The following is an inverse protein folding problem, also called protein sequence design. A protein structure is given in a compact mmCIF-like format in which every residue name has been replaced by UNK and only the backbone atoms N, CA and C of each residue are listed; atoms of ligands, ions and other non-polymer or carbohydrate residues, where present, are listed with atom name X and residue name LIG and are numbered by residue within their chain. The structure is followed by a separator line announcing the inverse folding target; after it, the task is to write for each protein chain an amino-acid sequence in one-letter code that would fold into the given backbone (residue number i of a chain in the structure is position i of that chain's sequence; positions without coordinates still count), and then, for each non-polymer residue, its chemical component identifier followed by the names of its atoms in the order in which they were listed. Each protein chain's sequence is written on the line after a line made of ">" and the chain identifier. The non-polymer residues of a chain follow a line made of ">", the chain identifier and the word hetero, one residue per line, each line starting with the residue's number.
data_IF_988320478029
#
_entry.id   IF_988320478029
#
_cell.length_a   1.000
_cell.length_b   1.000
_cell.length_c   1.000
_cell.angle_alpha   90.00
_cell.angle_beta   90.00
_cell.angle_gamma   90.00
#
_symmetry.space_group_name_H-M   'P 1'
#
loop_
_entity.id
_entity.type
_entity.pdbx_description
1 polymer ?
#
# COMPACT_ATOMS: atom_id res chain seq x y z
N UNK A 1 -42.76 18.50 -1.33
CA UNK A 1 -41.96 18.86 -0.78
C UNK A 1 -40.22 17.96 -0.44
N UNK A 2 -39.86 18.32 -1.43
CA UNK A 2 -37.97 17.49 -1.18
C UNK A 2 -37.47 17.85 -0.35
N UNK A 3 -36.72 16.79 0.59
CA UNK A 3 -35.74 16.86 1.04
C UNK A 3 -33.87 16.98 0.04
N UNK A 4 -32.99 17.77 0.39
CA UNK A 4 -31.95 17.65 -0.24
C UNK A 4 -31.34 16.33 0.40
N UNK A 5 -30.95 15.57 -0.97
CA UNK A 5 -29.38 14.47 -1.32
C UNK A 5 -28.67 15.76 -0.48
N UNK A 6 -27.42 14.89 0.60
CA UNK A 6 -26.48 14.94 1.23
C UNK A 6 -25.38 14.86 0.28
N UNK A 7 -24.72 15.05 -0.42
CA UNK A 7 -24.22 14.89 -1.88
C UNK A 7 -22.79 14.37 -0.62
N UNK A 8 -22.18 13.14 -0.87
CA UNK A 8 -21.64 12.55 -0.36
C UNK A 8 -20.11 13.19 -1.46
N UNK A 9 -19.41 14.36 -0.69
CA UNK A 9 -18.36 14.51 -1.94
C UNK A 9 -17.12 13.60 -1.08
N UNK A 10 -16.66 13.07 -2.25
CA UNK A 10 -15.49 12.33 -2.01
C UNK A 10 -14.86 12.75 -2.92
N UNK A 11 -13.68 13.24 -2.59
CA UNK A 11 -12.94 14.42 -3.15
C UNK A 11 -12.36 13.48 -4.46
N UNK A 12 -11.87 13.30 -5.68
CA UNK A 12 -11.50 13.08 -6.72
C UNK A 12 -9.92 13.03 -6.01
N UNK A 13 -9.68 11.28 -5.72
CA UNK A 13 -8.39 10.55 -5.60
C UNK A 13 -8.16 9.74 -6.15
N UNK A 14 -7.12 10.47 -6.87
CA UNK A 14 -6.38 9.84 -8.53
C UNK A 14 -5.95 8.32 -8.45
N UNK A 15 -6.34 7.91 -7.36
CA UNK A 15 -5.42 6.15 -6.85
C UNK A 15 -7.06 5.32 -6.99
N UNK A 16 -7.85 5.11 -7.89
CA UNK A 16 -8.75 4.17 -8.42
C UNK A 16 -7.93 2.39 -7.69
N UNK A 17 -7.57 2.33 -6.62
CA UNK A 17 -7.01 0.95 -6.78
C UNK A 17 -7.70 -0.04 -6.48
N UNK A 18 -8.63 -0.58 -7.01
CA UNK A 18 -9.48 -1.67 -7.67
C UNK A 18 -9.03 -2.68 -6.62
N UNK A 19 -10.70 -2.92 -5.45
CA UNK A 19 -10.29 -4.02 -4.66
C UNK A 19 -9.95 -5.58 -4.84
N UNK A 20 -9.28 -5.66 -5.68
CA UNK A 20 -8.91 -7.20 -6.02
C UNK A 20 -7.99 -7.56 -6.07
N UNK A 21 -6.27 -6.92 -5.42
CA UNK A 21 -5.44 -7.15 -5.39
C UNK A 21 -5.00 -8.69 -4.64
N UNK A 22 -5.79 -9.26 -3.73
CA UNK A 22 -5.60 -10.22 -3.05
C UNK A 22 -5.50 -11.44 -3.68
N UNK A 23 -5.77 -11.59 -4.87
CA UNK A 23 -6.37 -13.02 -5.83
C UNK A 23 -4.95 -12.81 -7.73
N UNK A 24 -4.56 -11.75 -7.35
CA UNK A 24 -3.63 -11.58 -8.59
C UNK A 24 -2.18 -12.53 -8.97
N UNK A 25 -1.99 -13.04 -9.28
CA UNK A 25 -0.80 -13.90 -9.49
C UNK A 25 0.04 -13.67 -9.90
N UNK A 26 0.10 -12.66 -10.86
CA UNK A 26 1.26 -11.51 -11.72
C UNK A 26 1.25 -10.82 -10.92
N UNK A 27 1.00 -10.27 -10.10
CA UNK A 27 1.29 -8.71 -8.74
C UNK A 27 2.15 -9.76 -7.78
N UNK A 28 1.60 -10.68 -7.45
CA UNK A 28 2.54 -11.77 -6.66
C UNK A 28 3.87 -11.60 -6.61
N UNK A 29 3.99 -12.25 -8.31
CA UNK A 29 5.06 -12.71 -9.26
C UNK A 29 6.06 -11.72 -9.35
N UNK A 30 5.45 -10.35 -9.58
CA UNK A 30 6.14 -9.25 -9.63
C UNK A 30 6.68 -8.64 -7.96
N UNK A 31 5.78 -8.55 -7.37
CA UNK A 31 6.55 -8.34 -5.99
C UNK A 31 7.41 -9.39 -5.50
N UNK A 32 7.73 -10.42 -5.82
CA UNK A 32 9.01 -11.07 -5.61
C UNK A 32 10.05 -10.96 -5.96
N UNK A 33 10.41 -10.68 -7.43
CA UNK A 33 10.59 -10.15 -7.81
C UNK A 33 11.64 -9.03 -7.47
N UNK A 34 10.85 -8.04 -7.22
CA UNK A 34 11.13 -6.54 -6.15
C UNK A 34 11.64 -6.76 -5.18
N UNK A 35 11.17 -7.47 -4.87
CA UNK A 35 11.64 -7.52 -2.95
C UNK A 35 12.85 -7.97 -2.72
N UNK A 36 13.19 -9.20 -3.71
CA UNK A 36 14.63 -9.74 -3.59
C UNK A 36 15.41 -8.58 -4.21
N UNK A 37 15.10 -7.63 -4.99
CA UNK A 37 16.29 -6.71 -5.70
C UNK A 37 16.35 -5.61 -4.56
N UNK A 38 15.42 -5.79 -3.63
CA UNK A 38 15.53 -4.36 -2.36
C UNK A 38 16.39 -5.26 -1.32
N UNK A 39 16.17 -6.38 -0.85
CA UNK A 39 17.01 -7.34 -0.05
C UNK A 39 18.40 -7.18 -0.65
N UNK A 40 18.32 -7.27 -1.67
CA UNK A 40 20.36 -7.09 -2.42
C UNK A 40 20.61 -5.35 -1.99
N UNK A 41 19.74 -4.76 -2.07
CA UNK A 41 19.97 -3.30 -2.16
C UNK A 41 20.56 -2.71 -0.64
N UNK A 42 20.04 -3.21 0.23
CA UNK A 42 20.57 -2.63 1.47
C UNK A 42 20.32 -2.03 2.23
N UNK A 43 18.33 -1.96 1.87
CA UNK A 43 17.81 -0.86 2.21
C UNK A 43 17.40 -0.83 4.01
N UNK A 44 17.33 -0.18 4.85
CA UNK A 44 16.75 -0.49 5.85
C UNK A 44 15.78 -1.08 6.01
N UNK A 45 15.43 -2.65 6.22
CA UNK A 45 14.21 -3.42 6.46
C UNK A 45 12.77 -2.52 7.35
N UNK A 46 13.48 -1.92 8.05
CA UNK A 46 12.25 -1.14 8.88
C UNK A 46 12.24 -0.04 9.19
N UNK A 47 10.87 0.51 8.84
CA UNK A 47 10.74 1.91 9.33
C UNK A 47 9.49 2.55 10.14
N UNK A 48 9.74 3.88 10.88
CA UNK A 48 8.51 3.86 11.82
C UNK A 48 7.56 4.00 11.15
N UNK A 49 6.00 3.43 11.24
CA UNK A 49 4.97 4.11 10.77
C UNK A 49 4.92 5.82 11.07
N UNK A 50 4.56 6.78 10.20
CA UNK A 50 4.38 8.11 10.27
C UNK A 50 3.60 8.22 11.69
N UNK A 51 2.98 9.46 11.57
CA UNK A 51 2.50 10.03 12.69
C UNK A 51 0.75 9.74 12.23
N UNK A 52 0.17 9.89 13.24
CA UNK A 52 -1.58 9.85 13.37
C UNK A 52 -1.52 10.66 12.27
N UNK A 53 -1.35 11.54 11.57
CA UNK A 53 -2.11 12.86 10.47
C UNK A 53 -0.77 13.34 9.69
N UNK A 54 0.76 12.05 9.78
CA UNK A 54 1.63 12.14 8.85
C UNK A 54 1.33 10.91 7.69
N UNK A 55 2.43 11.34 6.42
CA UNK A 55 2.28 10.66 5.36
C UNK A 55 3.50 9.88 5.57
N UNK A 56 2.99 9.01 4.91
CA UNK A 56 4.72 7.86 4.31
C UNK A 56 5.91 8.96 3.63
N UNK A 57 6.99 8.61 4.00
CA UNK A 57 7.91 9.15 2.91
C UNK A 57 7.90 8.90 1.77
N UNK A 58 8.32 7.44 1.63
CA UNK A 58 8.28 6.41 0.63
C UNK A 58 7.18 6.55 -0.24
N UNK A 59 5.68 6.82 -0.04
CA UNK A 59 4.57 6.42 -0.87
C UNK A 59 3.90 7.83 -0.81
N UNK A 60 3.67 8.76 -0.06
CA UNK A 60 2.86 9.81 0.05
C UNK A 60 1.65 9.11 0.84
N UNK A 61 1.46 8.25 1.10
CA UNK A 61 -0.02 7.42 1.57
C UNK A 61 -0.20 8.16 2.94
N UNK A 62 -1.40 8.29 3.31
CA UNK A 62 -1.82 8.58 4.43
C UNK A 62 -2.13 7.17 5.41
N UNK A 63 -1.38 7.37 6.89
CA UNK A 63 -0.98 6.50 7.74
C UNK A 63 -2.50 5.37 7.81
N UNK A 64 -3.85 6.22 7.52
CA UNK A 64 -4.89 5.17 7.72
C UNK A 64 -5.07 4.12 6.79
N UNK A 65 -4.65 4.44 6.01
CA UNK A 65 -4.13 3.22 4.86
C UNK A 65 -2.82 2.67 4.33
N UNK A 66 -2.20 3.28 4.96
CA UNK A 66 -0.76 1.90 5.16
C UNK A 66 -1.63 0.74 6.11
N UNK A 67 -2.30 0.96 7.15
CA UNK A 67 -3.14 0.43 8.17
C UNK A 67 -3.93 -0.95 7.53
N UNK A 68 -4.35 -0.63 6.07
CA UNK A 68 -5.73 -1.12 5.55
C UNK A 68 -4.14 -1.98 4.84
N UNK A 69 -3.98 -1.62 4.26
CA UNK A 69 -2.71 -2.18 2.74
C UNK A 69 -2.21 -3.79 3.38
N UNK A 70 -1.58 -4.13 4.31
CA UNK A 70 -1.83 -4.95 4.84
C UNK A 70 -2.74 -6.23 4.05
N UNK A 71 -4.01 -5.84 4.41
CA UNK A 71 -5.20 -6.82 4.30
C UNK A 71 -5.42 -6.62 3.12
N UNK A 72 -5.51 -5.50 2.00
CA UNK A 72 -5.46 -4.91 0.55
C UNK A 72 -4.92 -5.76 -0.40
N UNK A 73 -3.64 -5.80 0.07
CA UNK A 73 -2.53 -6.86 -0.95
C UNK A 73 -2.95 -7.94 -0.61
N UNK A 74 -3.65 -8.75 0.49
CA UNK A 74 -3.43 -10.08 0.60
C UNK A 74 -2.29 -10.28 1.56
N UNK A 75 -1.88 -9.65 2.06
CA UNK A 75 -0.61 -9.67 2.78
C UNK A 75 0.99 -9.91 2.23
N UNK A 76 1.43 -8.99 0.99
CA UNK A 76 2.04 -8.98 0.41
C UNK A 76 2.58 -7.66 1.21
N UNK A 77 2.33 -6.74 1.63
CA UNK A 77 3.12 -5.49 2.68
C UNK A 77 3.24 -5.97 3.80
N UNK A 78 4.02 -5.82 4.82
CA UNK A 78 3.96 -6.39 6.16
C UNK A 78 4.22 -5.05 7.08
N UNK A 79 3.15 -5.61 8.20
CA UNK A 79 3.49 -3.96 9.40
C UNK A 79 3.77 -5.13 10.39
N UNK A 80 4.35 -5.10 11.21
CA UNK A 80 4.71 -5.40 12.64
C UNK A 80 4.09 -4.52 13.71
N UNK A 81 4.21 -5.06 14.85
CA UNK A 81 3.24 -4.66 15.85
C UNK A 81 4.68 -5.47 16.82
N UNK A 82 5.46 -4.45 17.60
CA UNK A 82 6.84 -4.78 18.09
C UNK A 82 6.19 -4.19 19.43
N UNK A 83 5.47 -5.00 20.42
CA UNK A 83 5.26 -4.91 21.69
C UNK A 83 6.42 -5.68 22.79
N UNK A 84 6.67 -4.75 23.83
CA UNK A 84 7.62 -5.05 25.15
C UNK A 84 6.49 -5.60 26.05
N UNK A 85 7.09 -6.45 26.63
CA UNK A 85 6.10 -7.33 28.01
C UNK A 85 6.14 -6.16 28.67
N UNK A 86 4.88 -6.25 29.23
CA UNK A 86 4.34 -4.57 30.04
C UNK A 86 4.35 -3.67 29.65
N UNK A 87 4.58 -2.64 28.16
CA UNK A 87 3.98 -2.01 27.25
C UNK A 87 2.45 -1.98 27.49
N UNK A 88 1.73 -0.70 27.69
CA UNK A 88 0.40 -0.49 27.57
C UNK A 88 -0.23 -0.46 25.77
N UNK A 89 1.23 0.01 24.97
CA UNK A 89 1.02 0.58 23.38
C UNK A 89 2.48 -0.41 22.99
N UNK A 90 2.16 -1.05 21.77
CA UNK A 90 3.01 -1.44 21.01
C UNK A 90 3.35 -0.01 19.95
N UNK A 91 4.56 -0.67 19.29
CA UNK A 91 4.99 0.23 18.14
C UNK A 91 4.65 -0.53 16.76
N UNK A 92 4.02 0.16 15.80
CA UNK A 92 4.07 -0.38 14.44
C UNK A 92 5.54 -0.03 13.92
N UNK A 93 5.75 -1.00 13.00
CA UNK A 93 6.50 -0.55 11.99
C UNK A 93 6.37 -1.04 11.00
N UNK A 94 6.72 -0.90 9.55
CA UNK A 94 6.91 -0.84 8.38
C UNK A 94 7.80 -1.74 7.50
N UNK A 95 7.70 -3.12 7.27
CA UNK A 95 8.20 -3.55 6.30
C UNK A 95 8.62 -2.89 5.21
N UNK A 96 9.43 -1.61 5.11
CA UNK A 96 9.95 -0.84 3.99
C UNK A 96 10.31 -1.59 2.54
N UNK A 97 10.86 -2.28 2.45
CA UNK A 97 11.29 -3.81 0.97
C UNK A 97 9.96 -3.79 0.79
N UNK A 98 8.88 -4.19 1.55
CA UNK A 98 7.76 -4.90 1.12
C UNK A 98 6.69 -3.48 0.85
N UNK A 99 6.59 -2.30 1.02
CA UNK A 99 5.59 -1.65 0.95
C UNK A 99 6.50 -0.85 -0.61
N UNK A 100 7.47 -0.75 -1.10
CA UNK A 100 7.88 -0.46 -2.50
C UNK A 100 8.06 -1.48 -3.39
N UNK A 101 8.62 -2.77 -3.13
CA UNK A 101 8.08 -4.13 -3.78
C UNK A 101 6.79 -4.08 -4.15
N UNK A 102 5.59 -3.96 -3.29
CA UNK A 102 4.22 -3.88 -3.35
C UNK A 102 3.60 -2.50 -4.37
N UNK A 103 4.34 -1.61 -4.25
CA UNK A 103 3.93 -0.29 -4.81
C UNK A 103 4.45 -0.25 -6.63
N UNK A 104 5.74 -1.05 -6.75
CA UNK A 104 6.63 -1.15 -8.13
C UNK A 104 5.59 -1.97 -8.94
N UNK A 105 5.29 -3.44 -8.56
CA UNK A 105 4.34 -4.16 -9.04
C UNK A 105 3.18 -3.52 -9.32
N UNK A 106 2.54 -2.98 -8.65
CA UNK A 106 1.06 -1.97 -8.94
C UNK A 106 1.40 -1.54 -9.91
N UNK A 107 2.52 -0.67 -10.04
CA UNK A 107 2.72 0.13 -11.34
C UNK A 107 3.22 -0.23 -12.71
N UNK A 108 3.65 -1.36 -11.83
CA UNK A 108 3.78 -2.20 -13.31
C UNK A 108 3.06 -2.85 -14.01
N UNK A 109 2.10 -2.86 -13.58
CA UNK A 109 0.74 -3.87 -13.90
C UNK A 109 -0.29 -2.52 -14.61
N UNK A 110 -0.63 -1.37 -14.05
CA UNK A 110 -1.26 -0.83 -14.56
C UNK A 110 -0.30 0.09 -15.45
N UNK A 111 0.79 -0.10 -15.90
CA UNK A 111 1.67 0.37 -16.86
C UNK A 111 0.79 -0.66 -18.09
N UNK A 112 0.83 -1.69 -17.62
CA UNK A 112 0.57 -2.74 -18.66
C UNK A 112 -0.50 -2.76 -18.97
N UNK A 113 -1.81 -2.35 -18.28
CA UNK A 113 -3.22 -2.13 -18.87
C UNK A 113 -3.12 -1.15 -19.59
N UNK A 114 -2.20 -0.22 -19.65
CA UNK A 114 -2.64 0.75 -20.06
C UNK A 114 -1.75 0.73 -21.80
N UNK A 115 -1.64 -0.35 -22.21
CA UNK A 115 -1.35 -0.28 -23.59
C UNK A 115 -2.00 -0.97 -24.19
N UNK A 116 -3.45 -1.66 -23.92
CA UNK A 116 -4.53 -2.17 -24.61
C UNK A 116 -5.65 -1.64 -24.74
N UNK A 117 -5.66 -0.33 -23.96
CA UNK A 117 -6.89 0.64 -24.20
C UNK A 117 -6.55 1.88 -25.34
N UNK A 118 -5.92 1.79 -26.48
CA UNK A 118 -5.58 2.56 -27.44
C UNK A 118 -6.27 2.68 -28.89
N UNK A 119 -7.14 2.12 -28.78
CA UNK A 119 -7.60 2.01 -30.72
C UNK A 119 -9.37 2.47 -30.33
N UNK A 120 -9.60 2.93 -29.99
CA UNK A 120 -11.37 3.81 -30.70
C UNK A 120 -11.31 5.18 -30.89
#
# INVERSE_FOLDING_TARGET
>A
MLKPIRGNFWGFFPYDMNANHVTNPELKQRFQQHLRELEQSGIQPFSELPSPSGRCPFSGLKRGYLLTLPKQSGGLVEILKISHPGARRGKLVLNTPSLLAYLRAVADVQRGESQDGGVH
#
